data_IF_585941446500
#
_entry.id   IF_585941446500
#
_cell.length_a   1.000
_cell.length_b   1.000
_cell.length_c   1.000
_cell.angle_alpha   90.00
_cell.angle_beta   90.00
_cell.angle_gamma   90.00
#
_symmetry.space_group_name_H-M   'P 1'
#
loop_
_entity.id
_entity.type
_entity.pdbx_description
1 polymer ?
#
# COMPACT_ATOMS: atom_id res chain seq x y z
N UNK A 1 -1.20 8.77 -0.89
CA UNK A 1 -1.11 8.43 0.17
C UNK A 1 0.40 8.01 0.16
N UNK A 2 1.48 8.14 -0.91
CA UNK A 2 2.44 7.57 -1.35
C UNK A 2 3.26 8.88 -0.81
N UNK A 3 2.93 10.03 -1.04
CA UNK A 3 3.63 11.28 -0.49
C UNK A 3 3.18 11.54 0.87
N UNK A 4 1.50 11.41 1.25
CA UNK A 4 1.95 10.99 3.17
C UNK A 4 2.75 10.25 4.18
N UNK A 5 3.38 9.03 3.48
CA UNK A 5 3.85 8.30 3.60
C UNK A 5 5.61 8.79 3.69
N UNK A 6 5.80 9.48 2.99
CA UNK A 6 7.00 9.73 2.49
C UNK A 6 7.04 11.43 1.96
N UNK A 7 7.37 12.62 3.12
CA UNK A 7 7.33 13.49 2.68
C UNK A 7 8.18 14.05 1.57
N UNK A 8 8.11 15.01 0.64
CA UNK A 8 9.24 15.01 -0.71
C UNK A 8 9.21 14.29 -1.53
N UNK A 9 8.24 13.05 -1.81
CA UNK A 9 7.84 12.13 -2.52
C UNK A 9 6.37 13.11 -3.66
N UNK A 10 6.87 13.03 -5.01
CA UNK A 10 6.26 13.24 -5.49
C UNK A 10 5.82 11.98 -6.85
N UNK A 11 4.53 11.59 -6.19
CA UNK A 11 3.78 10.30 -6.99
C UNK A 11 3.96 10.56 -8.53
N UNK A 12 3.60 11.61 -9.14
CA UNK A 12 3.77 11.81 -10.85
C UNK A 12 5.10 11.64 -11.30
N UNK A 13 6.53 11.94 -10.31
CA UNK A 13 7.61 11.68 -10.52
C UNK A 13 8.00 10.32 -10.41
N UNK A 14 7.47 9.82 -9.05
CA UNK A 14 7.82 8.02 -9.40
C UNK A 14 7.31 6.94 -10.44
N UNK A 15 5.89 7.71 -10.57
CA UNK A 15 5.40 6.74 -11.77
C UNK A 15 6.33 6.98 -13.31
N UNK A 16 6.62 8.36 -13.75
CA UNK A 16 7.04 8.57 -14.86
C UNK A 16 8.71 8.01 -14.93
N UNK A 17 9.31 8.01 -13.37
CA UNK A 17 10.40 7.09 -13.58
C UNK A 17 10.31 5.65 -13.43
N UNK A 18 9.43 5.11 -13.21
CA UNK A 18 8.70 3.72 -13.24
C UNK A 18 8.63 3.15 -14.83
N UNK A 19 7.79 4.61 -15.47
CA UNK A 19 8.19 4.22 -17.09
C UNK A 19 8.74 4.08 -17.51
N UNK A 20 10.06 5.51 -17.67
CA UNK A 20 11.43 5.22 -18.03
C UNK A 20 12.33 4.14 -18.13
N UNK A 21 12.43 3.35 -16.66
CA UNK A 21 12.69 2.53 -16.29
C UNK A 21 12.08 0.87 -17.30
N UNK A 22 10.90 0.64 -17.04
CA UNK A 22 10.23 -0.44 -17.80
C UNK A 22 10.54 0.17 -19.35
N UNK A 23 11.06 1.14 -19.87
CA UNK A 23 11.03 1.37 -21.61
C UNK A 23 12.42 0.42 -21.62
N UNK A 24 13.30 0.26 -20.69
CA UNK A 24 14.35 -0.21 -21.06
C UNK A 24 14.90 -1.55 -21.24
N UNK A 25 14.33 -2.32 -22.76
CA UNK A 25 14.41 -3.22 -22.80
C UNK A 25 15.06 -4.23 -22.75
N UNK A 26 16.52 -4.25 -22.21
CA UNK A 26 17.69 -4.81 -21.64
C UNK A 26 17.93 -4.77 -20.01
N UNK A 27 16.80 -4.29 -19.35
CA UNK A 27 15.95 -4.82 -18.12
C UNK A 27 15.23 -4.80 -17.31
N UNK A 28 15.18 -5.63 -16.41
CA UNK A 28 13.77 -6.32 -15.88
C UNK A 28 13.86 -5.42 -14.95
N UNK A 29 12.90 -4.38 -14.63
CA UNK A 29 12.68 -3.39 -13.50
C UNK A 29 11.65 -4.26 -12.20
N UNK A 30 12.04 -3.72 -11.14
CA UNK A 30 11.51 -4.52 -10.11
C UNK A 30 10.96 -3.50 -9.18
N UNK A 31 9.14 -3.19 -9.13
CA UNK A 31 8.65 -2.29 -8.02
C UNK A 31 8.46 -3.23 -6.96
N UNK A 32 9.05 -2.18 -6.37
CA UNK A 32 8.97 -3.13 -4.79
C UNK A 32 7.89 -2.48 -3.89
N UNK A 33 6.55 -2.54 -3.64
CA UNK A 33 5.88 -1.68 -2.55
C UNK A 33 6.28 -2.41 -0.80
N UNK A 34 6.32 -1.74 0.05
CA UNK A 34 6.22 -2.06 1.06
C UNK A 34 5.09 -1.61 1.87
N UNK A 35 4.14 -2.28 2.03
CA UNK A 35 2.74 -2.25 2.71
C UNK A 35 2.95 -1.87 4.13
N UNK A 36 2.24 -0.64 4.54
CA UNK A 36 1.99 -0.05 5.69
C UNK A 36 0.77 -0.18 6.15
N UNK A 37 0.07 0.73 7.57
CA UNK A 37 -1.16 0.60 7.63
C UNK A 37 -1.64 2.08 7.33
N UNK A 38 -0.57 2.71 6.64
CA UNK A 38 -1.64 3.37 5.64
C UNK A 38 -1.43 3.19 4.06
N UNK A 39 -0.70 2.31 3.74
CA UNK A 39 -0.96 2.14 2.65
C UNK A 39 -2.41 0.69 2.46
N UNK A 40 -1.92 -0.04 2.91
CA UNK A 40 -3.26 -1.18 3.06
C UNK A 40 -5.12 -0.06 2.80
N UNK A 41 -4.80 0.78 3.56
CA UNK A 41 -6.09 1.78 3.49
C UNK A 41 -6.65 2.55 1.76
N UNK A 42 -5.34 2.18 1.22
CA UNK A 42 -5.69 2.60 -0.67
C UNK A 42 -5.13 1.60 -1.25
N UNK A 43 -5.06 0.47 -0.78
CA UNK A 43 -4.35 -0.90 -1.77
C UNK A 43 -4.82 -0.78 -3.06
N UNK A 44 -6.24 -0.58 -3.07
CA UNK A 44 -6.72 -1.06 -4.67
C UNK A 44 -6.09 0.18 -5.82
N UNK A 45 -5.68 1.48 -5.34
CA UNK A 45 -5.17 2.32 -6.43
C UNK A 45 -3.15 1.75 -6.58
N UNK A 46 -2.90 0.87 -5.47
CA UNK A 46 -1.43 0.29 -6.05
C UNK A 46 -2.07 -0.34 -6.68
N UNK A 47 -3.05 -1.48 -6.99
CA UNK A 47 -3.25 -2.47 -7.80
C UNK A 47 -3.79 -1.79 -8.60
N UNK A 48 -4.06 -1.12 -9.19
CA UNK A 48 -4.74 0.01 -10.14
C UNK A 48 -3.39 0.35 -10.83
N UNK A 49 -2.01 0.51 -10.30
CA UNK A 49 -0.82 1.13 -10.73
C UNK A 49 -0.04 -0.19 -11.41
N UNK A 50 -0.16 -1.27 -10.57
CA UNK A 50 0.43 -1.94 -11.17
C UNK A 50 -0.17 -2.97 -12.31
N UNK A 51 -1.58 -3.02 -12.60
CA UNK A 51 -2.28 -3.14 -14.02
C UNK A 51 -1.49 -2.58 -15.10
N UNK A 52 -1.68 -1.48 -14.81
CA UNK A 52 -1.58 0.10 -15.67
C UNK A 52 -0.01 -0.32 -16.26
N UNK A 53 0.78 -0.91 -15.32
CA UNK A 53 2.33 -1.16 -15.49
C UNK A 53 2.35 -2.33 -15.84
N UNK A 54 1.63 -3.49 -15.92
CA UNK A 54 1.62 -4.68 -16.75
C UNK A 54 1.15 -5.03 -18.27
N UNK A 55 -0.14 -3.60 -18.11
CA UNK A 55 -0.47 -3.84 -19.60
C UNK A 55 0.29 -3.29 -20.53
N UNK A 56 0.89 -2.62 -19.92
CA UNK A 56 2.42 -1.18 -21.29
C UNK A 56 3.30 -2.09 -21.19
N UNK A 57 4.05 -3.06 -20.40
CA UNK A 57 5.78 -3.82 -20.12
C UNK A 57 5.42 -5.06 -19.47
N UNK A 58 5.79 -5.64 -20.48
CA UNK A 58 6.09 -7.13 -20.31
C UNK A 58 7.35 -7.62 -19.24
N UNK A 59 8.51 -6.67 -19.48
CA UNK A 59 9.20 -6.59 -18.78
C UNK A 59 9.29 -6.85 -17.06
N UNK A 60 8.01 -5.98 -16.61
CA UNK A 60 8.34 -5.42 -15.32
C UNK A 60 7.60 -6.17 -14.05
N UNK A 61 8.63 -6.30 -13.56
CA UNK A 61 7.73 -7.34 -12.20
C UNK A 61 7.68 -6.33 -10.97
N UNK A 62 6.66 -7.07 -10.18
CA UNK A 62 6.06 -6.27 -8.72
C UNK A 62 6.43 -7.40 -7.56
N UNK A 63 6.75 -6.69 -6.66
CA UNK A 63 6.42 -7.41 -5.27
C UNK A 63 6.38 -6.73 -4.36
N UNK A 64 5.36 -7.45 -2.87
CA UNK A 64 5.07 -6.53 -2.13
C UNK A 64 5.56 -7.09 -0.97
N UNK A 65 5.64 -6.61 0.13
CA UNK A 65 5.88 -6.84 1.59
C UNK A 65 5.58 -6.05 2.47
N UNK A 66 5.19 -6.54 4.06
CA UNK A 66 4.43 -5.68 4.82
C UNK A 66 5.59 -5.12 6.23
N UNK A 67 5.64 -3.89 6.42
CA UNK A 67 6.12 -3.34 7.05
C UNK A 67 5.63 -3.91 8.62
N UNK A 68 7.47 -4.29 8.91
CA UNK A 68 7.40 -4.71 10.66
C UNK A 68 7.79 -3.63 11.55
N UNK A 69 8.33 -2.89 10.97
CA UNK A 69 9.18 -1.69 11.71
C UNK A 69 8.87 -0.45 11.33
N UNK A 70 8.99 0.51 11.73
CA UNK A 70 8.58 1.03 13.44
C UNK A 70 6.73 -0.16 13.63
N UNK A 71 6.74 -0.17 14.66
CA UNK A 71 5.04 -1.09 15.10
C UNK A 71 4.42 -0.11 15.08
N UNK A 72 3.85 0.70 14.71
CA UNK A 72 3.18 1.34 14.54
C UNK A 72 2.97 2.09 13.31
N UNK A 73 4.24 1.46 12.26
CA UNK A 73 3.62 1.46 10.57
C UNK A 73 3.21 -0.16 10.31
N UNK A 74 2.85 -0.83 10.79
CA UNK A 74 2.10 -1.83 10.46
C UNK A 74 0.97 -2.26 10.70
N UNK A 75 0.13 -2.81 9.55
CA UNK A 75 -1.49 -3.17 8.96
C UNK A 75 -2.02 -3.69 10.11
N UNK A 76 -1.59 -4.57 11.14
CA UNK A 76 -1.87 -5.22 11.91
C UNK A 76 -1.92 -4.59 13.38
N UNK A 77 -1.75 -2.90 13.07
CA UNK A 77 -1.81 -1.99 14.33
C UNK A 77 -2.83 -1.55 14.00
N UNK A 78 -4.19 -1.41 13.03
CA UNK A 78 -5.07 -0.27 12.73
C UNK A 78 -6.29 -1.08 13.20
N UNK A 79 -7.17 -0.36 14.24
CA UNK A 79 -8.70 -0.99 14.93
C UNK A 79 -9.32 -1.37 14.10
N UNK A 80 -10.57 -1.91 14.78
CA UNK A 80 -11.56 -2.48 14.21
C UNK A 80 -12.11 -1.52 12.67
N UNK A 81 -12.29 -0.50 12.73
CA UNK A 81 -13.33 0.07 11.74
C UNK A 81 -12.29 0.47 10.42
N UNK A 82 -10.96 0.68 11.22
CA UNK A 82 -10.16 0.53 9.77
C UNK A 82 -9.73 -0.72 8.95
N UNK A 83 -9.68 -1.60 10.06
CA UNK A 83 -9.52 -2.65 9.69
C UNK A 83 -10.72 -3.60 8.60
N UNK A 84 -11.79 -2.86 8.63
CA UNK A 84 -12.83 -2.92 7.87
C UNK A 84 -12.53 -2.54 6.43
N UNK A 85 -12.34 -1.28 6.27
CA UNK A 85 -11.79 -0.51 5.44
C UNK A 85 -10.56 -1.34 4.79
N UNK A 86 -9.60 -1.92 5.32
CA UNK A 86 -8.79 -2.20 4.62
C UNK A 86 -8.98 -3.33 4.34
N UNK A 87 -9.46 -4.17 4.55
CA UNK A 87 -9.84 -5.70 4.35
C UNK A 87 -11.29 -5.47 2.98
N UNK A 88 -11.50 -4.20 3.07
CA UNK A 88 -12.51 -4.00 1.41
C UNK A 88 -11.72 -3.55 0.85
N UNK A 89 -10.91 -3.01 1.01
CA UNK A 89 -9.36 -2.61 -0.01
C UNK A 89 -8.84 -3.56 -0.57
N UNK A 90 -8.26 -4.61 0.60
CA UNK A 90 -7.92 -5.83 -0.45
C UNK A 90 -8.68 -7.11 -1.14
N UNK A 91 -10.04 -7.29 -0.40
CA UNK A 91 -10.72 -7.35 -1.30
C UNK A 91 -11.18 -7.03 -3.13
N UNK A 92 -11.16 -5.46 -3.22
CA UNK A 92 -10.99 -5.20 -4.44
C UNK A 92 -9.65 -5.85 -5.01
N UNK A 93 -8.85 -4.99 -4.63
CA UNK A 93 -7.36 -5.48 -5.08
C UNK A 93 -7.55 -6.95 -6.03
N UNK A 94 -7.85 -7.66 -4.67
CA UNK A 94 -7.83 -9.02 -5.31
C UNK A 94 -8.43 -9.42 -6.79
N UNK A 95 -10.07 -8.67 -6.68
CA UNK A 95 -11.17 -8.65 -7.89
C UNK A 95 -10.58 -8.49 -9.12
N UNK A 96 -9.82 -7.54 -9.08
CA UNK A 96 -9.23 -6.67 -10.12
C UNK A 96 -8.14 -7.64 -10.50
N UNK A 97 -7.12 -8.46 -10.06
CA UNK A 97 -6.17 -9.35 -10.28
C UNK A 97 -6.72 -10.77 -10.23
N UNK A 98 -8.06 -11.35 -10.67
CA UNK A 98 -8.04 -12.71 -9.72
C UNK A 98 -8.30 -13.01 -11.59
N UNK A 99 -8.15 -12.61 -12.26
CA UNK A 99 -7.95 -12.97 -14.10
C UNK A 99 -6.37 -12.73 -14.24
N UNK A 100 -5.66 -12.00 -13.20
CA UNK A 100 -4.40 -11.72 -14.24
C UNK A 100 -3.05 -13.04 -13.43
N UNK A 101 -2.71 -13.97 -14.45
CA UNK A 101 -1.76 -14.64 -13.88
C UNK A 101 -0.50 -14.59 -13.42
N UNK A 102 0.05 -13.44 -14.07
CA UNK A 102 1.40 -12.94 -14.16
C UNK A 102 1.25 -12.23 -12.31
N UNK A 103 -0.08 -11.71 -11.68
CA UNK A 103 -0.26 -11.44 -10.53
C UNK A 103 -0.32 -11.92 -9.64
N UNK A 104 -0.16 -13.71 -9.71
CA UNK A 104 -0.24 -15.28 -8.95
C UNK A 104 0.13 -14.44 -7.60
N UNK A 105 1.73 -13.84 -7.75
CA UNK A 105 2.10 -13.97 -6.49
C UNK A 105 1.30 -12.70 -5.59
N UNK A 106 1.30 -11.63 -6.44
CA UNK A 106 0.46 -10.55 -5.65
C UNK A 106 -0.88 -10.78 -5.03
N UNK A 107 -1.53 -11.76 -5.38
CA UNK A 107 -2.59 -12.03 -5.37
C UNK A 107 -2.55 -13.26 -4.08
N UNK A 108 -1.51 -14.02 -3.72
CA UNK A 108 -1.47 -14.68 -2.60
C UNK A 108 -0.53 -13.70 -1.33
N UNK A 109 -0.08 -12.78 -1.63
CA UNK A 109 0.61 -11.83 -0.85
C UNK A 109 -0.76 -11.09 0.30
N UNK A 110 -1.97 -10.71 -1.39
CA UNK A 110 -3.20 -9.65 -0.74
C UNK A 110 -3.81 -10.97 0.36
N UNK A 111 -3.86 -12.27 -0.30
CA UNK A 111 -4.86 -12.92 0.72
C UNK A 111 -3.98 -13.31 2.29
N UNK A 112 -2.74 -13.28 2.22
CA UNK A 112 -2.39 -13.48 3.46
C UNK A 112 -2.61 -12.09 4.36
N UNK A 113 -2.33 -10.68 3.84
CA UNK A 113 -3.04 -9.65 4.83
C UNK A 113 -4.24 -9.89 4.85
N UNK A 114 -4.95 -10.64 4.08
CA UNK A 114 -6.58 -10.18 4.36
C UNK A 114 -6.72 -11.67 5.67
N UNK A 115 -6.26 -12.65 5.96
CA UNK A 115 -6.40 -13.31 7.09
C UNK A 115 -5.43 -12.78 7.96
N UNK A 116 -4.27 -12.18 7.56
CA UNK A 116 -3.80 -11.38 9.11
C UNK A 116 -4.49 -10.44 9.66
N UNK A 117 -5.58 -9.76 8.74
CA UNK A 117 -5.93 -8.60 9.30
C UNK A 117 -7.65 -9.32 9.79
N UNK A 118 -7.73 -9.81 9.77
CA UNK A 118 -9.20 -11.09 10.20
C UNK A 118 -8.67 -11.53 11.82
N UNK A 119 -7.31 -12.19 11.60
CA UNK A 119 -6.77 -13.07 12.45
C UNK A 119 -5.88 -12.86 13.67
N UNK A 120 -5.18 -11.92 13.43
CA UNK A 120 -4.09 -11.11 14.27
C UNK A 120 -5.20 -10.51 15.60
N UNK A 121 -4.81 -10.47 16.47
CA UNK A 121 -5.57 -9.36 17.33
C UNK A 121 -4.73 -8.03 17.28
N UNK A 122 -5.63 -6.83 17.72
CA UNK A 122 -5.59 -5.56 17.65
C UNK A 122 -4.24 -5.49 18.34
N UNK A 123 -2.73 -4.83 18.30
CA UNK A 123 -1.82 -4.27 18.86
C UNK A 123 -1.90 -3.02 18.60
N UNK A 124 -1.17 -2.17 19.41
CA UNK A 124 -0.20 -1.17 19.42
C UNK A 124 -1.01 -0.02 18.86
N UNK A 125 -1.78 0.00 18.52
CA UNK A 125 -3.21 0.84 17.70
C UNK A 125 -2.70 2.25 18.20
N UNK A 126 -2.41 2.58 19.58
CA UNK A 126 -1.68 3.58 20.03
C UNK A 126 -0.56 4.43 20.01
N UNK A 127 0.32 3.43 19.13
CA UNK A 127 1.99 3.35 18.81
C UNK A 127 1.19 4.20 17.47
N UNK A 128 -0.08 3.45 16.61
CA UNK A 128 -0.23 4.32 15.21
C UNK A 128 -0.45 5.20 14.88
N UNK A 129 -1.97 6.23 16.52
CA UNK A 129 -2.38 7.12 16.89
C UNK A 129 -1.11 8.33 17.11
N UNK A 130 -0.17 7.78 17.79
CA UNK A 130 0.62 8.35 18.48
C UNK A 130 1.66 9.22 16.82
N UNK A 131 2.23 8.05 16.19
CA UNK A 131 3.09 8.20 14.91
C UNK A 131 2.60 8.57 13.94
N UNK A 132 1.09 9.03 13.99
CA UNK A 132 0.03 9.74 12.91
C UNK A 132 0.25 11.07 12.88
N UNK A 133 -0.36 11.58 14.38
CA UNK A 133 -0.13 12.80 15.41
C UNK A 133 1.29 13.66 15.38
N UNK A 134 2.41 12.74 15.29
CA UNK A 134 3.46 13.54 14.62
C UNK A 134 3.85 13.57 13.32
N UNK A 135 3.44 12.63 12.50
CA UNK A 135 3.70 12.73 11.06
C UNK A 135 2.73 14.15 10.82
N UNK A 136 1.56 14.22 10.99
CA UNK A 136 0.35 15.29 10.85
C UNK A 136 1.30 16.99 11.42
N UNK A 137 1.74 16.96 12.65
CA UNK A 137 1.96 17.89 13.05
C UNK A 137 3.86 18.64 12.37
N UNK A 138 4.32 17.31 11.98
CA UNK A 138 5.85 17.72 11.52
C UNK A 138 5.86 17.89 10.09
N UNK A 139 4.86 17.67 9.10
CA UNK A 139 4.57 17.95 7.88
C UNK A 139 3.67 19.08 7.66
N UNK A 140 2.85 19.44 8.10
CA UNK A 140 1.78 20.30 7.97
C UNK A 140 0.54 19.67 6.87
N UNK A 141 0.30 18.40 7.27
CA UNK A 141 -0.36 17.18 6.38
C UNK A 141 -1.65 17.06 7.58
N UNK A 142 -2.87 16.27 7.01
CA UNK A 142 -3.60 15.76 7.97
C UNK A 142 -4.01 14.47 7.34
N UNK A 143 -4.28 13.29 8.46
CA UNK A 143 -4.25 11.98 7.82
C UNK A 143 -5.75 12.22 7.37
N UNK A 144 -6.54 12.91 7.88
CA UNK A 144 -8.16 13.11 7.80
C UNK A 144 -8.27 13.57 6.31
N UNK A 145 -7.20 14.93 5.64
CA UNK A 145 -7.54 15.30 4.60
C UNK A 145 -7.01 14.60 3.46
N UNK A 146 -5.97 13.30 3.49
CA UNK A 146 -5.68 12.16 3.16
C UNK A 146 -6.37 11.06 2.63
N UNK A 147 -7.45 10.83 3.21
CA UNK A 147 -8.22 9.51 3.41
C UNK A 147 -9.51 10.21 3.68
N UNK A 148 -10.25 11.35 4.23
CA UNK A 148 -11.36 11.37 3.90
C UNK A 148 -12.20 11.19 5.69
N UNK A 149 -11.55 10.43 6.28
CA UNK A 149 -12.05 10.17 7.63
C UNK A 149 -10.76 10.19 8.75
N UNK A 150 -11.47 10.50 10.48
CA UNK A 150 -10.47 10.21 11.31
C UNK A 150 -10.12 9.07 11.33
N UNK A 151 -8.26 8.94 11.72
CA UNK A 151 -7.80 7.51 12.11
C UNK A 151 -8.67 7.19 14.00
N UNK A 152 -8.55 8.75 14.53
CA UNK A 152 -8.82 8.46 16.12
C UNK A 152 -9.77 9.41 16.45
#
# INVERSE_FOLDING_TARGET
VAEYQRKGTVWETVKSNAIKLAEIETIQPFIHSTVTAYSVLDMSSLIDFYIEMQDKFTNIKFMMHTASNPLGMSYTCLDERTRKIAASQISDAIKKIESRPKMGRIKEELRHMSQGISLIPIKDFDKLCNLTKYFDAMRDESFEDVFGYKLF
#
